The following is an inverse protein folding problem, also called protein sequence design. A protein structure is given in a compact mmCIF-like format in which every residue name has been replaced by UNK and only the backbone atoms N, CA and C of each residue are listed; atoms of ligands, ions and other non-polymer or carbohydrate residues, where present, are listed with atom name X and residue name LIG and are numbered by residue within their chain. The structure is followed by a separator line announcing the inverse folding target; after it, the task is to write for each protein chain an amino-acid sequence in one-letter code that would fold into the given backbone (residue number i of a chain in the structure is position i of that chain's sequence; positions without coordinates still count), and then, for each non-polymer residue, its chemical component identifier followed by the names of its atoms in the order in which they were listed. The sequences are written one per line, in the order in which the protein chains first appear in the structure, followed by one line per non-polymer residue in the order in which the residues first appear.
data_IF_738111136385
#
_entry.id   IF_738111136385
#
_cell.length_a   1.000
_cell.length_b   1.000
_cell.length_c   1.000
_cell.angle_alpha   90.00
_cell.angle_beta   90.00
_cell.angle_gamma   90.00
#
_symmetry.space_group_name_H-M   'P 1'
#
loop_
_entity.id
_entity.type
_entity.pdbx_description
1 polymer ?
#
# COMPACT_ATOMS: atom_id res chain seq x y z
N UNK A 1 33.83 -25.64 -35.52
CA UNK A 1 32.72 -26.19 -36.56
C UNK A 1 31.77 -27.11 -36.86
N UNK A 2 31.38 -27.66 -37.99
CA UNK A 2 30.11 -27.86 -37.62
C UNK A 2 29.99 -29.82 -37.57
N UNK A 3 29.01 -30.07 -37.01
CA UNK A 3 28.73 -31.43 -37.75
C UNK A 3 27.49 -32.08 -36.29
N UNK A 4 26.09 -32.35 -36.95
CA UNK A 4 25.44 -33.11 -37.61
C UNK A 4 25.29 -34.49 -36.62
N UNK A 5 24.32 -35.04 -36.68
CA UNK A 5 23.75 -36.52 -36.98
C UNK A 5 22.61 -37.07 -36.79
N UNK A 6 21.76 -37.37 -37.66
CA UNK A 6 20.39 -38.06 -37.94
C UNK A 6 20.01 -39.35 -38.42
N UNK A 7 19.40 -39.92 -37.89
CA UNK A 7 18.44 -41.25 -37.90
C UNK A 7 16.77 -41.26 -37.69
N UNK A 8 16.05 -40.40 -39.07
CA UNK A 8 15.66 -41.68 -39.98
C UNK A 8 14.87 -42.91 -39.02
N UNK A 9 13.59 -43.02 -39.68
CA UNK A 9 12.94 -44.36 -40.29
C UNK A 9 11.33 -44.33 -40.85
N UNK A 10 11.10 -43.96 -42.01
CA UNK A 10 10.50 -44.69 -42.54
C UNK A 10 9.21 -45.26 -42.34
N UNK A 11 8.16 -45.05 -43.32
CA UNK A 11 6.74 -46.25 -43.50
C UNK A 11 5.33 -45.76 -43.66
N UNK A 12 5.17 -45.28 -45.27
CA UNK A 12 4.27 -46.35 -45.98
C UNK A 12 2.66 -46.51 -45.45
N UNK A 13 1.57 -45.97 -46.36
CA UNK A 13 1.33 -45.91 -47.65
C UNK A 13 0.03 -45.65 -47.76
N UNK A 14 -0.26 -45.05 -48.73
CA UNK A 14 -1.42 -43.95 -49.37
C UNK A 14 -2.56 -45.29 -49.92
N UNK A 15 -3.61 -45.47 -49.61
CA UNK A 15 -4.50 -45.32 -50.68
C UNK A 15 -5.93 -44.40 -50.81
N UNK A 16 -6.95 -44.00 -51.02
CA UNK A 16 -7.71 -43.92 -52.18
C UNK A 16 -9.47 -43.91 -51.77
N UNK A 17 -9.63 -42.56 -51.20
CA UNK A 17 -10.89 -42.51 -52.07
C UNK A 17 -11.57 -41.22 -52.01
N UNK A 18 -12.16 -40.74 -52.98
CA UNK A 18 -13.02 -39.24 -53.18
C UNK A 18 -14.46 -40.49 -53.31
N UNK A 19 -15.53 -39.49 -52.82
CA UNK A 19 -16.60 -39.03 -53.19
C UNK A 19 -17.64 -38.23 -52.64
N UNK A 20 -18.23 -37.50 -53.10
CA UNK A 20 -19.73 -36.70 -52.70
C UNK A 20 -19.70 -35.46 -51.19
N UNK A 21 -19.45 -34.35 -51.86
CA UNK A 21 -20.65 -33.41 -51.28
C UNK A 21 -21.85 -33.70 -50.45
N UNK A 22 -21.67 -33.04 -49.60
CA UNK A 22 -22.91 -32.52 -49.09
C UNK A 22 -22.68 -31.09 -47.65
N UNK A 23 -23.05 -30.34 -47.82
CA UNK A 23 -23.08 -28.94 -46.77
C UNK A 23 -23.34 -29.41 -45.36
N UNK A 24 -22.60 -29.26 -44.75
CA UNK A 24 -22.58 -29.17 -42.82
C UNK A 24 -21.79 -28.02 -42.61
N UNK A 25 -22.33 -27.03 -41.90
CA UNK A 25 -21.51 -25.60 -41.46
C UNK A 25 -20.55 -26.26 -40.07
N UNK A 26 -19.20 -26.25 -40.79
CA UNK A 26 -18.35 -26.12 -39.65
C UNK A 26 -17.89 -25.06 -38.86
N UNK A 27 -18.95 -25.15 -37.56
CA UNK A 27 -18.42 -24.61 -37.00
C UNK A 27 -17.14 -24.89 -36.09
N UNK A 28 -15.82 -24.24 -36.20
CA UNK A 28 -14.85 -24.40 -35.56
C UNK A 28 -15.06 -24.44 -33.97
N UNK A 29 -15.71 -25.00 -33.56
CA UNK A 29 -15.41 -25.41 -32.04
C UNK A 29 -13.77 -25.72 -31.90
N UNK A 30 -12.81 -24.77 -31.61
CA UNK A 30 -11.41 -25.09 -31.17
C UNK A 30 -11.79 -24.99 -29.52
N UNK A 31 -11.39 -26.46 -29.56
CA UNK A 31 -11.28 -26.78 -28.33
C UNK A 31 -10.72 -25.76 -27.44
N UNK A 32 -10.92 -24.94 -26.81
CA UNK A 32 -10.00 -24.49 -25.69
C UNK A 32 -9.97 -25.52 -24.87
N UNK A 33 -8.80 -26.12 -25.19
CA UNK A 33 -7.88 -26.99 -23.61
C UNK A 33 -7.35 -25.99 -22.77
N UNK A 34 -8.40 -25.32 -21.69
CA UNK A 34 -7.41 -24.67 -20.42
C UNK A 34 -6.59 -25.78 -19.80
N UNK A 35 -5.40 -25.14 -20.25
CA UNK A 35 -4.31 -25.77 -19.24
C UNK A 35 -4.76 -25.30 -17.98
N UNK A 36 -5.15 -26.43 -16.98
CA UNK A 36 -5.33 -25.93 -15.94
C UNK A 36 -3.90 -25.32 -15.60
N UNK A 37 -3.23 -24.40 -15.62
CA UNK A 37 -2.39 -23.47 -14.83
C UNK A 37 -2.43 -24.19 -13.25
N UNK A 38 -2.19 -24.51 -12.57
CA UNK A 38 -2.20 -24.86 -11.64
C UNK A 38 -2.48 -23.42 -10.74
N UNK A 39 -3.23 -22.35 -10.26
CA UNK A 39 -2.87 -21.56 -9.60
C UNK A 39 -2.47 -22.11 -8.22
N UNK A 40 -0.46 -22.14 -8.48
CA UNK A 40 -0.31 -21.77 -7.02
C UNK A 40 -0.60 -21.10 -6.22
N UNK A 41 -1.43 -22.19 -4.85
CA UNK A 41 -1.56 -21.21 -3.99
C UNK A 41 -0.40 -21.13 -3.09
N UNK A 42 0.77 -20.24 -4.10
CA UNK A 42 2.02 -19.71 -2.93
C UNK A 42 1.00 -18.48 -2.85
N UNK A 43 0.98 -18.61 -1.42
CA UNK A 43 0.70 -17.39 0.17
C UNK A 43 1.90 -16.92 0.02
N UNK A 44 2.18 -15.80 -0.69
CA UNK A 44 2.98 -14.70 -0.85
C UNK A 44 2.69 -13.89 0.16
N UNK A 45 3.15 -14.50 1.88
CA UNK A 45 3.25 -13.74 2.70
C UNK A 45 4.26 -12.54 2.28
N UNK A 46 3.65 -11.16 2.26
CA UNK A 46 4.79 -10.26 2.81
C UNK A 46 5.40 -10.72 3.51
N UNK A 47 6.86 -10.04 3.35
CA UNK A 47 7.75 -10.40 4.36
C UNK A 47 7.17 -9.34 5.98
N UNK A 48 7.99 -9.82 6.85
CA UNK A 48 7.41 -9.44 8.42
C UNK A 48 7.90 -7.67 8.73
N UNK A 49 8.75 -7.36 7.99
CA UNK A 49 8.95 -6.01 7.95
C UNK A 49 8.50 -5.13 7.22
N UNK A 50 7.50 -5.80 6.03
CA UNK A 50 6.23 -4.87 5.09
C UNK A 50 6.05 -3.34 5.68
N UNK A 51 6.04 -2.56 5.18
CA UNK A 51 5.81 -1.34 5.82
C UNK A 51 6.07 -0.69 7.41
N UNK A 52 7.13 -1.43 7.91
CA UNK A 52 7.61 -1.02 9.52
C UNK A 52 7.88 -0.01 9.48
N UNK A 53 8.67 0.62 8.57
CA UNK A 53 9.59 1.79 8.56
C UNK A 53 9.17 3.00 8.63
N UNK A 54 7.69 2.77 7.64
CA UNK A 54 6.61 4.00 7.31
C UNK A 54 6.12 4.37 8.88
N UNK A 55 5.72 2.85 9.35
CA UNK A 55 4.80 3.43 10.91
C UNK A 55 5.82 3.89 11.61
N UNK A 56 6.83 3.14 11.80
CA UNK A 56 7.73 4.09 12.44
C UNK A 56 8.03 5.22 12.74
N UNK A 57 8.16 6.05 11.66
CA UNK A 57 8.16 7.39 11.52
C UNK A 57 7.30 8.01 11.17
N UNK A 58 6.04 7.62 11.13
CA UNK A 58 4.61 8.07 11.66
C UNK A 58 4.58 8.34 13.42
N UNK A 59 4.41 7.03 14.08
CA UNK A 59 4.87 7.03 15.29
C UNK A 59 5.72 8.43 16.43
N UNK A 60 6.93 8.45 15.25
CA UNK A 60 7.88 9.72 16.19
C UNK A 60 7.53 10.52 15.85
N UNK A 61 6.90 10.70 14.70
CA UNK A 61 6.44 12.32 14.47
C UNK A 61 4.91 12.38 14.99
N UNK A 62 4.30 11.91 15.56
CA UNK A 62 2.84 11.87 16.07
C UNK A 62 3.60 12.30 17.68
N UNK A 63 4.20 11.49 18.13
CA UNK A 63 5.21 12.32 19.50
C UNK A 63 5.62 13.35 19.55
N UNK A 64 6.38 13.79 18.95
CA UNK A 64 7.45 14.90 18.90
C UNK A 64 6.49 15.91 18.68
N UNK A 65 5.39 16.04 18.45
CA UNK A 65 4.20 17.13 18.14
C UNK A 65 3.22 16.86 19.43
N UNK A 66 3.29 15.79 20.16
CA UNK A 66 2.39 15.76 21.38
C UNK A 66 2.83 16.34 22.76
N UNK A 67 2.36 16.98 23.08
CA UNK A 67 3.02 17.21 24.42
C UNK A 67 2.03 17.19 25.74
N UNK A 68 2.53 15.69 25.88
CA UNK A 68 1.86 15.06 26.99
C UNK A 68 2.94 15.09 28.36
N UNK A 69 2.61 15.72 29.12
CA UNK A 69 3.61 15.78 30.39
C UNK A 69 3.74 14.50 31.12
N UNK A 70 3.20 13.50 31.02
CA UNK A 70 3.40 12.10 31.69
C UNK A 70 4.43 11.29 30.68
N UNK A 71 4.78 11.36 29.05
CA UNK A 71 5.64 11.11 28.32
C UNK A 71 6.78 11.89 28.04
N UNK A 72 6.73 13.17 28.85
CA UNK A 72 7.60 13.97 28.85
C UNK A 72 8.52 13.31 29.59
N UNK A 73 7.97 13.44 31.42
CA UNK A 73 9.14 12.93 31.98
C UNK A 73 9.79 11.40 32.49
N UNK A 74 9.30 10.71 31.19
CA UNK A 74 9.87 9.21 30.91
C UNK A 74 10.97 9.79 29.51
N UNK A 75 10.56 10.78 28.59
CA UNK A 75 11.78 11.04 28.04
C UNK A 75 12.97 11.75 28.70
N UNK A 76 12.55 12.83 29.48
CA UNK A 76 13.21 13.42 29.66
C UNK A 76 15.45 13.20 30.26
N UNK A 77 15.02 12.02 30.75
CA UNK A 77 16.37 11.39 31.18
C UNK A 77 16.92 10.87 30.04
N UNK A 78 16.15 10.54 28.95
CA UNK A 78 16.49 10.31 27.83
C UNK A 78 17.92 11.12 26.79
N UNK A 79 16.68 11.85 26.98
CA UNK A 79 17.30 13.69 26.04
C UNK A 79 18.26 13.97 26.51
N UNK A 80 18.63 14.03 27.93
CA UNK A 80 19.54 14.69 28.93
C UNK A 80 20.73 13.81 28.52
N UNK A 81 20.76 12.19 28.30
CA UNK A 81 21.93 11.67 28.35
C UNK A 81 22.23 11.34 26.91
N UNK A 82 21.17 11.46 25.61
CA UNK A 82 21.66 11.76 24.72
C UNK A 82 22.61 13.01 24.34
N UNK A 83 22.30 14.40 24.87
CA UNK A 83 22.57 15.20 25.00
C UNK A 83 24.10 15.05 25.53
N UNK A 84 24.19 14.72 26.51
CA UNK A 84 25.53 14.76 27.10
C UNK A 84 26.41 14.16 26.58
N UNK A 85 26.41 12.68 25.78
CA UNK A 85 27.15 11.55 24.59
C UNK A 85 26.94 12.76 23.50
N UNK A 86 26.53 13.46 23.25
CA UNK A 86 26.55 14.63 22.17
C UNK A 86 27.81 15.51 22.18
N UNK A 87 27.82 16.36 23.16
CA UNK A 87 28.59 17.22 23.87
C UNK A 87 30.11 16.63 23.96
N UNK A 88 29.72 15.01 24.60
CA UNK A 88 31.24 14.58 24.71
C UNK A 88 31.57 14.65 23.69
N UNK A 89 31.05 14.19 22.54
CA UNK A 89 31.38 13.70 20.80
C UNK A 89 32.10 15.08 20.25
N UNK A 90 31.03 16.30 20.45
CA UNK A 90 31.78 17.82 20.45
C UNK A 90 33.43 18.31 20.99
N UNK A 91 33.59 18.06 22.42
CA UNK A 91 34.55 17.95 23.09
C UNK A 91 35.66 17.46 22.36
N UNK A 92 35.96 16.18 21.94
CA UNK A 92 36.88 15.33 21.37
C UNK A 92 37.00 15.75 20.02
N UNK A 93 35.82 15.98 19.00
CA UNK A 93 36.35 16.57 17.98
C UNK A 93 37.27 18.04 17.97
N UNK A 94 36.61 18.87 18.98
CA UNK A 94 37.05 19.93 19.03
C UNK A 94 38.97 20.17 19.36
N UNK A 95 38.72 19.35 20.87
CA UNK A 95 40.23 18.89 21.26
C UNK A 95 40.83 17.61 20.19
N UNK A 96 40.55 17.48 18.87
CA UNK A 96 41.79 16.50 18.33
C UNK A 96 42.15 15.33 18.64
N UNK A 97 41.25 14.86 19.34
CA UNK A 97 41.34 13.67 20.22
C UNK A 97 41.40 12.39 19.00
N UNK A 98 41.81 11.31 19.16
CA UNK A 98 42.07 9.97 18.61
C UNK A 98 41.19 9.80 17.25
N UNK A 99 41.17 9.41 16.49
CA UNK A 99 40.06 8.87 15.68
C UNK A 99 39.05 7.25 16.33
N UNK A 100 40.20 6.60 16.95
CA UNK A 100 39.62 5.73 17.82
C UNK A 100 38.75 6.03 18.55
N UNK A 101 38.61 6.97 19.73
CA UNK A 101 38.19 7.22 20.56
C UNK A 101 36.72 8.12 20.11
N UNK A 102 37.03 8.69 19.17
CA UNK A 102 35.82 9.63 18.42
C UNK A 102 35.25 8.79 17.87
N UNK A 103 35.16 7.70 17.22
CA UNK A 103 34.47 6.69 16.78
C UNK A 103 33.92 5.64 17.71
N UNK A 104 34.39 5.24 18.96
CA UNK A 104 33.44 4.93 20.02
C UNK A 104 32.60 5.84 20.76
N UNK A 105 33.09 6.76 20.99
CA UNK A 105 32.00 8.06 21.29
C UNK A 105 30.91 8.03 20.42
N UNK A 106 30.66 7.98 19.16
CA UNK A 106 29.87 8.46 18.47
C UNK A 106 29.29 7.02 17.62
N UNK A 107 29.24 5.75 18.03
CA UNK A 107 28.93 4.76 17.79
C UNK A 107 28.00 4.65 19.64
N UNK A 108 28.02 4.89 20.42
CA UNK A 108 27.85 4.80 22.03
C UNK A 108 26.88 6.19 21.67
N UNK A 109 27.03 7.52 21.22
CA UNK A 109 25.51 8.29 20.57
C UNK A 109 24.57 7.67 19.48
N UNK A 110 24.84 6.67 18.26
CA UNK A 110 24.21 6.24 17.59
C UNK A 110 22.95 5.09 18.28
N UNK A 111 23.99 4.08 19.42
CA UNK A 111 23.37 3.65 20.11
C UNK A 111 21.99 3.94 21.21
N UNK A 112 22.38 5.36 22.03
CA UNK A 112 21.73 6.12 22.77
C UNK A 112 20.16 6.53 21.68
N UNK A 113 20.61 7.04 20.33
CA UNK A 113 19.69 8.23 19.99
C UNK A 113 18.34 6.26 19.41
N UNK A 114 18.89 5.21 19.10
CA UNK A 114 18.22 4.34 19.40
C UNK A 114 17.49 4.23 20.14
N UNK A 115 18.13 3.82 21.41
CA UNK A 115 17.13 3.34 22.68
C UNK A 115 15.78 4.60 22.83
N UNK A 116 16.31 5.47 22.64
CA UNK A 116 15.35 6.98 22.20
C UNK A 116 14.18 6.66 21.76
N UNK A 117 14.85 6.49 20.90
CA UNK A 117 13.50 6.29 19.29
C UNK A 117 12.61 5.04 19.60
N UNK A 118 13.43 3.63 19.83
CA UNK A 118 12.28 2.96 20.32
C UNK A 118 11.57 3.30 21.55
N UNK A 119 12.05 3.95 22.38
CA UNK A 119 11.76 4.30 23.33
C UNK A 119 10.28 5.56 23.28
N UNK A 120 10.23 6.21 22.48
CA UNK A 120 9.54 6.75 21.49
C UNK A 120 8.27 6.50 20.96
N UNK A 121 8.87 4.69 19.82
CA UNK A 121 7.72 4.27 19.24
C UNK A 121 6.99 3.34 20.29
N UNK A 122 7.42 2.82 21.30
CA UNK A 122 6.52 2.41 22.32
C UNK A 122 5.62 3.19 23.17
N UNK A 123 5.93 4.21 23.16
CA UNK A 123 4.99 5.33 24.10
C UNK A 123 3.82 5.53 22.86
N UNK A 124 4.16 5.58 21.46
CA UNK A 124 3.26 6.00 20.54
C UNK A 124 2.03 5.17 20.58
N UNK A 125 0.59 5.77 20.87
CA UNK A 125 -0.07 4.83 20.88
C UNK A 125 -0.58 3.78 19.58
N UNK A 126 -1.21 2.77 19.82
CA UNK A 126 -1.36 1.82 18.72
C UNK A 126 -2.10 2.45 17.99
N UNK A 127 -3.23 2.65 17.43
CA UNK A 127 -4.06 3.56 16.21
C UNK A 127 -3.17 4.41 15.29
N UNK A 128 -1.66 4.89 16.42
CA UNK A 128 -1.44 6.04 15.75
C UNK A 128 -0.60 5.37 14.11
N UNK A 129 -1.30 5.27 12.85
CA UNK A 129 -0.89 5.11 11.94
C UNK A 129 -2.00 4.79 11.29
N UNK A 130 -3.02 4.34 11.31
CA UNK A 130 -4.34 3.85 10.82
C UNK A 130 -5.35 4.44 10.59
N UNK A 131 -5.55 4.93 9.24
CA UNK A 131 -6.38 5.80 9.20
C UNK A 131 -7.68 5.37 8.70
N UNK A 132 -8.55 4.92 9.49
CA UNK A 132 -9.82 4.30 9.64
C UNK A 132 -10.68 4.72 8.56
N UNK A 133 -10.90 5.83 7.95
CA UNK A 133 -11.40 6.76 7.61
C UNK A 133 -11.03 6.65 5.92
N UNK A 134 -9.89 6.20 5.98
CA UNK A 134 -9.20 6.29 3.96
C UNK A 134 -8.92 4.60 4.21
N UNK A 135 -8.99 3.71 5.22
CA UNK A 135 -9.42 2.48 5.11
C UNK A 135 -11.05 1.97 4.37
N UNK A 136 -11.91 2.72 5.24
CA UNK A 136 -13.33 2.54 4.80
C UNK A 136 -13.58 2.73 3.45
N UNK A 137 -12.85 3.99 2.97
CA UNK A 137 -13.15 4.39 1.90
C UNK A 137 -12.58 3.48 0.46
N UNK A 138 -11.45 3.02 0.60
CA UNK A 138 -10.59 1.66 0.38
C UNK A 138 -11.54 0.66 0.18
N UNK A 139 -12.34 0.42 1.10
CA UNK A 139 -12.96 -0.83 0.72
C UNK A 139 -14.33 -0.84 0.31
N UNK A 140 -14.87 0.50 0.81
CA UNK A 140 -16.12 1.28 -0.74
C UNK A 140 -15.65 1.01 -1.76
N UNK A 141 -14.65 1.62 -2.35
CA UNK A 141 -14.02 1.52 -3.72
C UNK A 141 -13.89 0.22 -3.96
N UNK A 142 -13.45 -0.67 -3.77
CA UNK A 142 -12.99 -1.97 -3.91
C UNK A 142 -13.77 -3.18 -3.89
N UNK A 143 -14.39 -3.19 -2.72
CA UNK A 143 -15.23 -4.08 -2.45
C UNK A 143 -16.92 -3.80 -2.56
N UNK A 144 -17.28 -3.12 -2.73
CA UNK A 144 -18.73 -2.72 -3.10
C UNK A 144 -18.68 -1.78 -4.29
N UNK A 145 -18.71 -0.83 -4.68
CA UNK A 145 -18.04 -0.17 -5.92
C UNK A 145 -18.31 -1.33 -7.30
N UNK A 146 -16.65 -1.91 -7.11
CA UNK A 146 -16.65 -2.74 -8.35
C UNK A 146 -17.25 -4.23 -8.77
N UNK A 147 -17.72 -5.02 -7.32
CA UNK A 147 -18.42 -6.14 -7.49
C UNK A 147 -20.15 -5.69 -8.18
N UNK A 148 -20.38 -4.33 -7.03
CA UNK A 148 -22.15 -4.22 -7.67
C UNK A 148 -22.24 -3.47 -8.94
N UNK A 149 -21.12 -3.07 -9.68
CA UNK A 149 -21.50 -2.81 -10.99
C UNK A 149 -20.96 -4.30 -11.89
N UNK A 150 -20.49 -5.38 -11.20
CA UNK A 150 -20.38 -6.51 -12.19
C UNK A 150 -21.85 -7.38 -12.14
N UNK A 151 -22.47 -6.89 -11.04
CA UNK A 151 -23.26 -7.87 -11.08
C UNK A 151 -24.73 -6.88 -11.46
N UNK A 152 -25.12 -5.73 -11.44
CA UNK A 152 -26.13 -4.66 -11.77
C UNK A 152 -25.94 -4.11 -13.19
N UNK A 153 -24.37 -4.36 -14.04
CA UNK A 153 -24.47 -3.85 -15.11
C UNK A 153 -24.21 -2.34 -15.40
N UNK A 154 -23.33 -1.31 -15.51
CA UNK A 154 -22.95 -0.22 -15.45
C UNK A 154 -24.23 0.66 -16.36
N UNK A 155 -25.14 0.42 -17.21
CA UNK A 155 -26.33 0.83 -17.59
C UNK A 155 -27.14 1.39 -16.39
N UNK A 156 -27.47 0.87 -15.67
CA UNK A 156 -28.34 1.30 -14.82
C UNK A 156 -27.77 2.18 -13.41
N UNK A 157 -26.37 2.43 -13.15
CA UNK A 157 -25.92 2.69 -12.05
C UNK A 157 -25.59 4.29 -12.40
N UNK A 158 -25.25 4.25 -13.67
CA UNK A 158 -24.91 5.96 -14.36
C UNK A 158 -26.31 7.10 -14.11
N UNK A 159 -27.64 6.32 -14.23
CA UNK A 159 -28.96 6.65 -14.26
C UNK A 159 -29.30 7.37 -12.82
N UNK A 160 -28.53 6.33 -11.76
CA UNK A 160 -28.93 6.45 -10.59
C UNK A 160 -28.10 7.22 -9.74
N UNK A 161 -26.48 7.50 -9.67
CA UNK A 161 -25.68 8.08 -9.82
C UNK A 161 -26.08 9.88 -10.32
N UNK A 162 -26.52 9.67 -11.06
CA UNK A 162 -26.93 11.32 -11.97
C UNK A 162 -27.96 11.84 -11.08
N UNK A 163 -28.96 10.43 -10.48
CA UNK A 163 -30.29 10.86 -9.71
C UNK A 163 -29.74 11.22 -8.35
N UNK A 164 -28.72 11.09 -7.61
CA UNK A 164 -28.43 10.89 -6.12
C UNK A 164 -27.90 12.30 -6.22
N UNK A 165 -26.82 12.51 -7.34
CA UNK A 165 -25.98 14.00 -6.95
C UNK A 165 -26.70 14.89 -7.81
N UNK A 166 -27.81 14.88 -8.78
CA UNK A 166 -28.65 16.17 -8.93
C UNK A 166 -29.53 16.42 -7.80
N UNK A 167 -30.15 15.24 -6.81
CA UNK A 167 -31.00 15.66 -5.97
C UNK A 167 -29.72 16.46 -4.51
N UNK A 168 -28.50 15.80 -4.47
CA UNK A 168 -27.70 16.53 -3.37
C UNK A 168 -27.02 18.11 -3.65
N UNK A 169 -27.23 18.06 -5.46
CA UNK A 169 -26.73 19.35 -5.63
C UNK A 169 -28.56 20.31 -5.65
N UNK A 170 -29.68 19.84 -5.85
CA UNK A 170 -31.08 20.66 -5.34
C UNK A 170 -30.72 21.00 -3.54
N UNK A 171 -30.24 20.33 -3.17
CA UNK A 171 -30.31 20.21 -1.78
C UNK A 171 -29.16 21.09 -1.08
N UNK A 172 -28.12 21.13 -1.53
CA UNK A 172 -26.79 22.45 -1.48
C UNK A 172 -27.60 23.65 -2.07
N UNK A 173 -28.43 23.92 -3.16
CA UNK A 173 -28.76 25.15 -3.81
C UNK A 173 -30.24 25.66 -2.91
N UNK A 174 -30.85 25.09 -2.69
CA UNK A 174 -31.90 25.13 -1.09
C UNK A 174 -31.26 25.91 -0.20
N UNK A 175 -30.36 25.06 0.68
CA UNK A 175 -29.44 25.87 1.64
C UNK A 175 -28.94 27.42 0.95
N UNK A 176 -28.43 27.25 0.63
CA UNK A 176 -27.73 28.48 0.06
C UNK A 176 -28.76 29.89 -0.27
N UNK A 177 -30.49 29.67 -0.48
CA UNK A 177 -30.92 30.48 -0.60
C UNK A 177 -31.55 30.81 1.14
N UNK A 178 -31.64 29.88 1.67
CA UNK A 178 -32.10 30.49 3.24
C UNK A 178 -31.86 31.35 3.92
N UNK A 179 -30.31 31.25 3.42
CA UNK A 179 -28.94 32.28 4.51
C UNK A 179 -29.33 34.16 3.63
N UNK A 180 -29.79 34.69 2.77
CA UNK A 180 -29.87 35.95 2.12
C UNK A 180 -30.82 36.70 2.44
N UNK A 181 -32.12 35.95 3.21
CA UNK A 181 -33.24 36.78 3.40
C UNK A 181 -32.95 37.52 4.90
N UNK A 182 -31.81 37.16 5.73
CA UNK A 182 -32.53 37.64 7.37
C UNK A 182 -31.22 39.40 6.66
N UNK A 183 -30.90 40.04 5.49
CA UNK A 183 -30.58 41.09 6.08
C UNK A 183 -31.13 42.39 4.98
N UNK A 184 -32.44 42.14 4.88
CA UNK A 184 -33.89 43.49 5.45
C UNK A 184 -35.03 43.50 5.38
N UNK A 185 -34.47 43.86 6.62
CA UNK A 185 -35.45 44.99 7.28
C UNK A 185 -34.65 45.93 8.55
N UNK A 186 -34.53 46.81 8.44
CA UNK A 186 -33.84 48.32 9.11
C UNK A 186 -34.71 49.17 8.61
#
# INVERSE_FOLDING_TARGET
MRMVFSRSRSGLISLLSVLLNSDHVRICYRPVFISLRSYSTDRRRLPDNWGKNRLQKYKLHYIRNMDDPKIQTILQPLRIAVKEQGDLVRQLKESGAPDLDVKKAVNELKARKKILEDKEVELAPPEVGFDRARMEDLLKRRFYFDQSFAIYGGKYLINFMLNVLKKQILISESKVCNDKDFLSFA
#
